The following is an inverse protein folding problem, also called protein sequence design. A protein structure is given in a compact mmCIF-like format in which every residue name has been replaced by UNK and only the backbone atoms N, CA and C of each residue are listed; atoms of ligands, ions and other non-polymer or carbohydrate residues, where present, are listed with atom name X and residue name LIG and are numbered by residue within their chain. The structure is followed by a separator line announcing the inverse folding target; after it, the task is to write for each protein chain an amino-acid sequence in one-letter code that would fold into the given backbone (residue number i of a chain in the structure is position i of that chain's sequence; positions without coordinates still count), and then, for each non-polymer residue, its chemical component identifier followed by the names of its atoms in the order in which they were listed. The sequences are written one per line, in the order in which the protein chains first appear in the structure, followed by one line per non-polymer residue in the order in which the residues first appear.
data_IF_468524763564
#
_entry.id   IF_468524763564
#
_cell.length_a   1.000
_cell.length_b   1.000
_cell.length_c   1.000
_cell.angle_alpha   90.00
_cell.angle_beta   90.00
_cell.angle_gamma   90.00
#
_symmetry.space_group_name_H-M   'P 1'
#
loop_
_entity.id
_entity.type
_entity.pdbx_description
1 polymer ?
#
# COMPACT_ATOMS: atom_id res chain seq x y z
N UNK A 1 -10.85 11.40 0.46
CA UNK A 1 -10.66 10.95 1.75
C UNK A 1 -10.60 9.18 1.60
N UNK A 2 -9.10 9.18 2.77
CA UNK A 2 -8.39 7.87 2.06
C UNK A 2 -9.05 6.61 2.98
N UNK A 3 -9.64 5.99 2.65
CA UNK A 3 -10.56 4.39 3.66
C UNK A 3 -9.54 3.83 4.54
N UNK A 4 -8.24 3.74 3.88
CA UNK A 4 -7.84 3.41 4.86
C UNK A 4 -7.24 3.31 5.72
N UNK A 5 -6.98 4.80 5.78
CA UNK A 5 -7.23 5.87 7.65
C UNK A 5 -8.34 5.39 8.10
N UNK A 6 -9.31 5.59 7.68
CA UNK A 6 -10.66 6.04 8.66
C UNK A 6 -10.54 3.97 9.31
N UNK A 7 -10.62 2.84 8.41
CA UNK A 7 -10.52 2.01 8.52
C UNK A 7 -9.55 1.04 9.53
N UNK A 8 -8.53 1.90 9.44
CA UNK A 8 -7.31 1.40 10.63
C UNK A 8 -8.07 2.16 11.69
N UNK A 9 -8.41 3.41 12.06
CA UNK A 9 -8.20 3.99 13.01
C UNK A 9 -9.99 3.20 14.19
N UNK A 10 -10.38 2.71 13.24
CA UNK A 10 -11.59 1.88 14.09
C UNK A 10 -10.83 0.50 14.25
N UNK A 11 -10.17 -0.25 13.08
CA UNK A 11 -9.36 -2.02 13.51
C UNK A 11 -8.17 -2.12 13.50
N UNK A 12 -7.60 -1.17 14.09
CA UNK A 12 -5.99 -1.43 14.20
C UNK A 12 -5.23 -2.60 14.84
N UNK A 13 -6.72 -2.81 16.30
CA UNK A 13 -5.74 -3.49 17.02
C UNK A 13 -6.50 -5.24 17.03
N UNK A 14 -6.86 -5.55 15.53
CA UNK A 14 -7.55 -6.33 15.42
C UNK A 14 -7.07 -6.99 13.43
N UNK A 15 -6.55 -6.31 12.75
CA UNK A 15 -6.08 -6.62 11.63
C UNK A 15 -4.51 -6.00 11.58
N UNK A 16 -3.59 -6.24 10.78
CA UNK A 16 -2.49 -6.26 10.19
C UNK A 16 -2.52 -6.23 8.63
N UNK A 17 -1.66 -4.92 8.20
CA UNK A 17 -1.86 -4.06 6.52
C UNK A 17 -0.69 -4.38 6.49
N UNK A 18 -0.15 -5.00 5.40
CA UNK A 18 0.74 -5.02 4.44
C UNK A 18 0.54 -4.03 2.86
N UNK A 19 1.42 -3.17 2.79
CA UNK A 19 1.51 -2.57 2.10
C UNK A 19 2.39 -3.02 0.74
N UNK A 20 2.32 -3.29 -0.71
CA UNK A 20 2.87 -3.92 -1.76
C UNK A 20 2.76 -2.57 -2.91
N UNK A 21 3.69 -1.73 -2.58
CA UNK A 21 3.75 -1.19 -3.89
C UNK A 21 4.39 -0.99 -4.86
N UNK A 22 3.75 -1.77 -6.23
CA UNK A 22 4.24 -2.36 -7.27
C UNK A 22 3.34 -1.74 -8.50
N UNK A 23 2.05 -1.52 -8.24
CA UNK A 23 1.47 -0.99 -9.00
C UNK A 23 0.96 -1.58 -10.15
N UNK A 24 0.76 -1.21 -11.88
CA UNK A 24 1.02 -1.75 -12.84
C UNK A 24 2.33 -1.62 -13.73
N UNK A 25 3.70 -1.65 -12.89
CA UNK A 25 4.48 -1.37 -13.04
C UNK A 25 5.08 -3.18 -14.00
N UNK A 26 5.84 -2.92 -14.64
CA UNK A 26 6.34 -4.23 -15.76
C UNK A 26 7.78 -4.03 -15.65
N UNK A 27 8.58 -5.51 -15.31
CA UNK A 27 9.79 -5.40 -16.05
C UNK A 27 9.79 -6.16 -17.45
N UNK A 28 10.31 -4.99 -18.08
CA UNK A 28 11.08 -5.68 -19.36
C UNK A 28 12.43 -6.35 -19.38
N UNK A 29 12.50 -7.26 -20.23
CA UNK A 29 13.60 -8.43 -20.52
C UNK A 29 15.05 -7.69 -20.57
N UNK A 30 15.29 -6.72 -20.17
CA UNK A 30 16.65 -5.81 -19.55
C UNK A 30 16.54 -5.04 -18.93
N UNK A 31 15.32 -5.84 -17.15
CA UNK A 31 15.55 -5.08 -16.31
C UNK A 31 14.93 -3.96 -15.95
N UNK A 32 14.72 -3.03 -17.07
CA UNK A 32 13.67 -1.95 -16.83
C UNK A 32 12.63 -2.13 -16.11
N UNK A 33 12.38 -1.27 -15.33
CA UNK A 33 10.80 -0.95 -15.24
C UNK A 33 9.91 0.26 -15.80
N UNK A 34 8.99 -0.55 -16.97
CA UNK A 34 7.55 0.49 -17.19
C UNK A 34 6.76 0.52 -15.74
N UNK A 35 6.11 2.16 -15.63
CA UNK A 35 5.26 2.15 -15.21
C UNK A 35 4.01 2.90 -15.89
N UNK A 36 3.03 2.56 -14.85
CA UNK A 36 2.00 3.44 -15.92
C UNK A 36 1.90 4.61 -16.38
N UNK A 37 2.48 5.98 -15.49
CA UNK A 37 2.44 7.07 -15.75
C UNK A 37 3.87 7.51 -15.91
N UNK A 38 4.74 6.87 -16.17
CA UNK A 38 6.40 6.83 -16.61
C UNK A 38 6.89 7.22 -15.28
N UNK A 39 8.21 7.53 -16.29
CA UNK A 39 9.07 8.21 -14.57
C UNK A 39 9.23 8.31 -14.03
N UNK A 40 8.22 9.54 -13.33
CA UNK A 40 8.16 10.16 -11.93
C UNK A 40 7.02 9.11 -11.14
N UNK A 41 5.94 8.00 -11.83
CA UNK A 41 5.69 6.96 -11.44
C UNK A 41 6.74 6.08 -10.61
N UNK A 42 7.66 5.41 -11.42
CA UNK A 42 8.30 4.59 -10.88
C UNK A 42 9.24 5.61 -9.94
N UNK A 43 9.53 6.52 -9.61
CA UNK A 43 10.28 6.98 -8.77
C UNK A 43 9.51 7.01 -7.72
N UNK A 44 7.94 7.82 -7.79
CA UNK A 44 6.68 7.37 -6.56
C UNK A 44 6.92 6.19 -6.01
N UNK A 45 6.72 4.94 -6.71
CA UNK A 45 6.55 3.40 -6.05
C UNK A 45 8.31 3.36 -5.61
N UNK A 46 9.39 3.47 -5.80
CA UNK A 46 10.38 3.43 -5.41
C UNK A 46 10.44 3.98 -3.73
N UNK A 47 10.21 5.08 -3.88
CA UNK A 47 9.90 5.89 -2.55
C UNK A 47 9.68 5.48 -1.62
N UNK A 48 7.87 4.88 -2.28
CA UNK A 48 6.98 4.09 -1.53
C UNK A 48 7.67 2.72 -0.90
N UNK A 49 8.30 2.54 -1.14
CA UNK A 49 8.68 0.65 -1.07
C UNK A 49 9.79 1.32 0.41
N UNK A 50 11.14 2.13 -0.34
CA UNK A 50 11.86 2.64 0.61
C UNK A 50 11.05 3.23 1.98
N UNK A 51 10.22 4.19 1.89
CA UNK A 51 9.73 4.82 3.19
C UNK A 51 9.23 3.64 4.02
N UNK A 52 8.12 2.55 3.04
CA UNK A 52 7.83 1.31 3.83
C UNK A 52 8.40 0.85 4.54
N UNK A 53 9.92 0.08 3.82
CA UNK A 53 10.84 -0.36 4.57
C UNK A 53 11.46 0.55 5.92
N UNK A 54 11.50 1.48 5.59
CA UNK A 54 12.16 2.50 6.86
C UNK A 54 11.16 2.29 8.19
N UNK A 55 9.74 2.29 7.62
CA UNK A 55 8.63 2.42 8.48
C UNK A 55 8.13 1.02 8.92
N UNK A 56 8.63 -0.39 8.81
CA UNK A 56 8.37 -1.56 9.19
C UNK A 56 8.32 -1.78 10.00
N UNK A 57 8.63 -1.39 11.59
CA UNK A 57 7.61 -1.42 12.44
C UNK A 57 7.12 -0.40 13.50
N UNK A 58 6.60 0.20 12.59
CA UNK A 58 6.32 1.98 12.75
C UNK A 58 4.44 1.52 11.84
N UNK A 59 3.36 0.90 12.15
CA UNK A 59 2.14 0.43 11.31
C UNK A 59 1.48 1.63 11.40
N UNK A 60 1.21 2.42 12.55
CA UNK A 60 0.78 4.10 12.25
C UNK A 60 1.43 4.55 10.95
N UNK A 61 2.57 5.01 11.45
CA UNK A 61 3.36 5.86 10.49
C UNK A 61 3.24 5.58 8.74
N UNK A 62 3.19 3.61 9.16
CA UNK A 62 3.02 3.37 7.15
C UNK A 62 1.51 4.14 6.75
N UNK A 63 0.54 3.98 7.34
CA UNK A 63 -0.91 4.53 7.19
C UNK A 63 -0.75 5.49 6.98
N UNK A 64 -0.46 6.61 7.89
CA UNK A 64 0.01 8.07 7.83
C UNK A 64 0.61 7.91 6.24
N UNK A 65 1.76 7.84 6.15
CA UNK A 65 2.32 7.99 4.84
C UNK A 65 1.77 7.31 3.83
N UNK A 66 1.24 6.18 3.87
CA UNK A 66 0.07 6.20 2.73
C UNK A 66 -1.21 6.53 2.70
N UNK A 67 -1.99 7.31 3.89
CA UNK A 67 -2.94 7.92 3.47
C UNK A 67 -1.98 9.16 3.18
N UNK A 68 -1.40 9.93 3.28
CA UNK A 68 -0.45 10.85 2.35
C UNK A 68 -0.36 11.06 0.96
N UNK A 69 0.54 9.87 0.68
CA UNK A 69 0.29 9.47 -0.87
C UNK A 69 -1.09 9.48 -1.49
N UNK A 70 -1.85 8.73 -0.82
CA UNK A 70 -3.97 8.72 -1.43
C UNK A 70 -4.46 10.17 -1.14
N UNK A 71 -3.41 10.88 -0.53
CA UNK A 71 -4.36 12.97 -0.84
C UNK A 71 -4.11 13.64 -1.99
N UNK A 72 -5.02 14.39 -1.89
CA UNK A 72 -4.92 15.35 -3.49
C UNK A 72 -3.89 16.09 -3.55
N UNK A 73 -3.31 16.29 -4.58
CA UNK A 73 -3.59 15.71 -5.66
C UNK A 73 -2.78 14.35 -6.09
N UNK A 74 -4.11 13.47 -6.35
CA UNK A 74 -3.75 11.65 -6.53
C UNK A 74 -3.41 11.16 -7.76
N UNK A 75 -2.91 10.45 -8.16
CA UNK A 75 -1.43 9.87 -6.86
C UNK A 75 -0.96 10.77 -7.00
N UNK A 76 -0.16 10.72 -5.84
CA UNK A 76 1.52 11.54 -5.34
C UNK A 76 2.23 11.42 -6.56
N UNK A 77 3.31 12.26 -6.98
CA UNK A 77 4.68 11.67 -7.79
C UNK A 77 5.70 12.76 -6.96
N UNK A 78 7.01 12.00 -7.42
CA UNK A 78 7.74 12.75 -7.19
C UNK A 78 8.28 13.52 -6.24
N UNK A 79 8.41 14.79 -5.46
CA UNK A 79 8.83 15.41 -4.54
C UNK A 79 7.54 15.60 -3.64
N UNK A 80 6.37 14.91 -3.70
CA UNK A 80 5.16 14.72 -3.44
C UNK A 80 5.10 13.68 -2.37
N UNK A 81 5.63 12.70 -2.87
CA UNK A 81 5.75 11.32 -2.51
C UNK A 81 7.50 11.34 -1.54
N UNK A 82 8.04 12.22 -1.43
CA UNK A 82 9.40 12.68 -0.35
C UNK A 82 8.60 13.44 0.85
N UNK A 83 8.07 14.32 0.31
CA UNK A 83 7.17 15.04 1.32
C UNK A 83 6.14 14.35 2.40
N UNK A 84 5.57 12.96 1.86
CA UNK A 84 4.55 12.50 2.48
C UNK A 84 5.79 11.76 3.65
N UNK A 85 6.95 11.49 2.81
CA UNK A 85 7.79 10.65 3.75
C UNK A 85 8.84 11.41 5.22
N UNK A 86 8.88 12.85 4.68
CA UNK A 86 8.97 13.65 5.52
C UNK A 86 8.29 14.01 6.81
N UNK A 87 6.70 13.98 6.34
CA UNK A 87 5.73 14.53 6.84
C UNK A 87 5.30 13.56 8.49
N UNK A 88 5.50 11.94 7.96
CA UNK A 88 5.63 10.97 8.83
C UNK A 88 7.33 11.01 9.79
N UNK A 89 7.76 12.03 9.74
CA UNK A 89 9.06 11.87 10.17
C UNK A 89 10.35 11.29 9.45
N UNK A 90 9.91 10.59 8.46
CA UNK A 90 11.35 10.06 8.22
C UNK A 90 12.43 10.98 7.49
N UNK A 91 13.39 10.49 7.68
CA UNK A 91 14.99 11.28 7.38
C UNK A 91 15.06 11.18 6.14
N UNK A 92 14.93 12.08 5.00
CA UNK A 92 14.92 12.23 3.57
C UNK A 92 16.62 11.71 3.10
N UNK A 93 17.72 11.75 4.21
CA UNK A 93 18.73 11.10 3.49
C UNK A 93 18.86 9.70 3.80
N UNK A 94 17.91 9.42 4.62
CA UNK A 94 17.73 7.68 4.76
C UNK A 94 17.13 7.20 3.48
N UNK A 95 16.30 7.88 3.49
CA UNK A 95 15.41 7.55 2.28
C UNK A 95 15.93 7.66 0.96
N UNK A 96 17.07 8.36 0.96
CA UNK A 96 17.74 8.81 -0.56
C UNK A 96 18.73 7.51 -0.28
N UNK A 97 19.29 7.40 0.39
CA UNK A 97 20.19 6.29 0.57
C UNK A 97 19.88 4.86 0.44
N UNK A 98 18.22 4.62 0.82
CA UNK A 98 17.95 3.68 -0.07
C UNK A 98 17.10 3.23 -1.02
N UNK A 99 16.43 4.91 -1.54
CA UNK A 99 16.76 4.52 -3.32
C UNK A 99 17.74 4.03 -3.95
N UNK A 100 19.03 4.46 -3.37
CA UNK A 100 19.89 4.43 -4.19
C UNK A 100 20.70 2.94 -3.99
N UNK A 101 20.28 2.39 -2.30
CA UNK A 101 21.39 0.97 -2.30
C UNK A 101 20.77 0.04 -1.60
N UNK A 102 19.63 0.07 -1.38
CA UNK A 102 18.19 -0.78 -1.56
C UNK A 102 16.86 -1.10 -2.27
N UNK A 103 17.31 -0.11 -3.17
CA UNK A 103 15.56 -0.29 -4.10
C UNK A 103 15.41 -1.37 -4.77
N UNK A 104 16.45 -1.58 -5.51
CA UNK A 104 16.54 -3.02 -6.57
C UNK A 104 15.87 -4.25 -6.07
N UNK A 105 16.44 -4.08 -4.65
CA UNK A 105 16.14 -5.63 -4.06
C UNK A 105 14.05 -5.43 -3.55
N UNK A 106 14.12 -4.71 -2.69
CA UNK A 106 12.70 -4.34 -2.57
C UNK A 106 11.86 -4.24 -3.62
N UNK A 107 12.47 -3.62 -5.10
CA UNK A 107 11.05 -3.78 -6.08
C UNK A 107 11.45 -4.94 -6.52
N UNK A 108 12.28 -5.90 -6.43
CA UNK A 108 12.16 -7.66 -6.73
C UNK A 108 10.67 -8.49 -5.75
N UNK A 109 11.02 -7.72 -4.36
CA UNK A 109 10.05 -8.35 -3.61
C UNK A 109 8.67 -7.77 -3.74
N UNK A 110 8.60 -7.11 -4.03
CA UNK A 110 7.02 -6.19 -4.94
C UNK A 110 6.54 -6.32 -6.14
N UNK A 111 7.74 -6.83 -6.84
CA UNK A 111 7.02 -7.37 -7.84
C UNK A 111 6.43 -9.10 -7.97
N UNK A 112 7.54 -9.61 -6.99
CA UNK A 112 6.75 -11.27 -6.45
C UNK A 112 6.06 -11.27 -6.14
N UNK A 113 5.19 -10.36 -4.57
CA UNK A 113 4.48 -10.14 -3.86
C UNK A 113 3.29 -9.67 -5.10
N UNK A 114 3.13 -8.93 -5.91
CA UNK A 114 2.19 -8.15 -6.98
C UNK A 114 2.17 -8.83 -7.70
N UNK A 115 2.87 -9.99 -7.77
CA UNK A 115 2.58 -10.87 -10.15
C UNK A 115 1.11 -11.55 -10.06
N UNK A 116 0.50 -12.40 -8.63
CA UNK A 116 -0.72 -12.83 -8.94
C UNK A 116 -1.49 -12.35 -8.64
N UNK A 117 -1.60 -11.21 -7.61
CA UNK A 117 -3.00 -10.48 -7.46
C UNK A 117 -2.99 -9.03 -8.28
N UNK A 118 -1.71 -8.64 -9.56
CA UNK A 118 -1.85 -8.31 -10.23
C UNK A 118 -2.85 -8.79 -11.41
N UNK A 119 -2.31 -10.07 -11.88
CA UNK A 119 -2.58 -10.55 -12.77
C UNK A 119 -3.87 -11.62 -13.00
N UNK A 120 -4.29 -11.44 -11.73
CA UNK A 120 -5.62 -12.04 -11.43
C UNK A 120 -6.95 -11.33 -11.19
N UNK A 121 -6.32 -9.81 -10.51
CA UNK A 121 -7.77 -8.59 -10.23
C UNK A 121 -7.60 -7.63 -11.11
N UNK A 122 -5.97 -7.92 -11.42
CA UNK A 122 -6.07 -6.39 -12.76
C UNK A 122 -6.70 -5.15 -12.87
N UNK A 123 -6.15 -4.42 -11.67
CA UNK A 123 -7.14 -2.76 -10.98
C UNK A 123 -5.88 -2.73 -10.40
N UNK A 124 -6.11 -1.23 -9.91
CA UNK A 124 -5.18 -0.55 -8.87
C UNK A 124 -6.27 0.02 -8.27
N UNK A 125 -6.24 0.71 -6.57
CA UNK A 125 -5.50 -0.43 -5.34
C UNK A 125 -6.34 -1.26 -5.97
N UNK A 126 -5.68 -2.32 -5.52
CA UNK A 126 -6.56 -4.30 -5.25
C UNK A 126 -6.25 -4.29 -3.70
N UNK A 127 -7.01 -5.13 -3.20
CA UNK A 127 -6.98 -5.63 -1.72
C UNK A 127 -7.14 -6.85 -1.64
N UNK A 128 -5.92 -7.36 -1.17
CA UNK A 128 -5.91 -9.39 -0.83
C UNK A 128 -6.41 -9.56 0.80
N UNK A 129 -7.41 -10.14 1.17
CA UNK A 129 -7.88 -10.54 2.43
C UNK A 129 -7.61 -11.58 2.57
N UNK A 130 -6.96 -11.78 3.79
CA UNK A 130 -6.43 -13.29 4.34
C UNK A 130 -5.48 -14.01 2.90
N UNK A 131 -4.91 -13.35 2.09
CA UNK A 131 -3.95 -14.13 1.16
C UNK A 131 -4.76 -14.60 0.34
N UNK A 132 -6.58 -14.11 0.28
CA UNK A 132 -7.15 -15.06 -0.90
C UNK A 132 -7.43 -13.59 -1.93
N UNK A 133 -6.84 -14.16 -2.62
CA UNK A 133 -6.64 -13.67 -4.31
C UNK A 133 -8.05 -13.81 -4.88
N UNK A 134 -9.15 -13.15 -4.92
CA UNK A 134 -10.34 -12.31 -5.35
C UNK A 134 -10.79 -11.31 -5.60
N UNK A 135 -11.00 -11.43 -6.83
CA UNK A 135 -11.42 -10.34 -7.49
C UNK A 135 -12.34 -9.26 -7.12
N UNK A 136 -13.92 -9.71 -6.60
CA UNK A 136 -15.10 -9.72 -6.38
C UNK A 136 -15.01 -9.01 -4.81
N UNK A 137 -14.26 -9.60 -3.63
CA UNK A 137 -14.24 -9.06 -2.56
C UNK A 137 -12.84 -7.76 -2.44
N UNK A 138 -12.11 -8.10 -3.66
CA UNK A 138 -11.22 -6.99 -3.74
C UNK A 138 -11.90 -5.22 -4.11
N UNK A 139 -12.47 -5.99 -5.44
CA UNK A 139 -13.83 -4.99 -5.66
C UNK A 139 -14.63 -4.58 -4.35
N UNK A 140 -15.06 -5.17 -3.69
CA UNK A 140 -16.22 -5.19 -2.15
C UNK A 140 -15.28 -3.62 -1.71
N UNK A 141 -14.35 -4.34 -1.31
CA UNK A 141 -12.93 -3.93 -0.26
C UNK A 141 -12.61 -2.60 -0.77
N UNK A 142 -12.30 -2.12 -2.56
CA UNK A 142 -12.25 -0.97 -3.09
C UNK A 142 -13.16 -0.04 -2.79
N UNK A 143 -14.42 -0.17 -2.83
CA UNK A 143 -15.75 0.49 -2.73
C UNK A 143 -15.78 1.12 -0.97
N UNK A 144 -15.90 -0.33 -0.12
CA UNK A 144 -16.33 0.16 1.26
C UNK A 144 -15.14 -0.96 1.94
N UNK A 145 -14.23 -0.43 2.34
CA UNK A 145 -13.13 -1.22 2.86
C UNK A 145 -13.30 -1.77 4.57
N UNK A 146 -14.31 -0.30 5.08
CA UNK A 146 -14.76 -0.60 6.20
C UNK A 146 -15.63 -1.60 6.37
N UNK A 147 -16.66 -1.31 5.81
CA UNK A 147 -17.49 -2.85 6.02
C UNK A 147 -17.25 -4.36 5.87
N UNK A 148 -16.31 -4.20 4.54
CA UNK A 148 -15.77 -5.88 4.23
C UNK A 148 -14.50 -5.89 5.56
N UNK A 149 -13.76 -4.81 6.43
CA UNK A 149 -13.02 -5.59 7.63
C UNK A 149 -14.11 -5.52 8.83
N UNK A 150 -15.06 -4.91 8.86
CA UNK A 150 -15.59 -5.46 9.84
C UNK A 150 -16.63 -6.80 10.17
N UNK A 151 -16.99 -6.63 9.01
CA UNK A 151 -18.18 -7.82 8.51
C UNK A 151 -17.07 -9.56 8.62
N UNK A 152 -15.64 -9.48 8.67
CA UNK A 152 -14.64 -10.33 8.56
C UNK A 152 -14.52 -10.48 10.07
N UNK A 153 -14.37 -9.61 10.67
CA UNK A 153 -14.05 -9.54 12.36
C UNK A 153 -15.23 -9.63 12.95
N UNK A 154 -16.41 -9.41 13.03
CA UNK A 154 -17.57 -10.45 13.19
C UNK A 154 -17.83 -11.66 12.79
N UNK A 155 -17.62 -11.77 11.86
CA UNK A 155 -17.50 -13.76 11.67
C UNK A 155 -16.31 -14.41 11.75
N UNK A 156 -15.31 -13.26 13.05
CA UNK A 156 -14.89 -14.35 13.29
C UNK A 156 -14.84 -14.79 14.72
N UNK A 157 -15.35 -15.31 15.16
CA UNK A 157 -15.78 -14.70 16.86
C UNK A 157 -14.41 -15.11 18.15
N UNK A 158 -13.41 -15.09 17.49
CA UNK A 158 -12.06 -14.89 18.47
C UNK A 158 -12.01 -13.28 18.65
N UNK A 159 -12.12 -12.59 17.71
CA UNK A 159 -12.25 -11.23 17.62
C UNK A 159 -13.40 -10.35 18.16
N UNK A 160 -14.00 -10.50 18.71
CA UNK A 160 -15.32 -10.28 19.94
C UNK A 160 -16.07 -9.07 19.21
N UNK A 161 -15.44 -8.71 18.04
CA UNK A 161 -16.68 -7.61 17.50
C UNK A 161 -17.84 -8.43 17.13
N UNK A 162 -18.94 -7.10 17.63
CA UNK A 162 -19.84 -7.63 17.07
C UNK A 162 -21.33 -7.02 16.46
N UNK A 163 -21.21 -5.38 16.50
CA UNK A 163 -21.68 -4.13 15.71
C UNK A 163 -20.20 -3.67 14.39
N UNK A 164 -21.26 -3.52 13.29
CA UNK A 164 -19.95 -2.63 13.16
C UNK A 164 -21.22 -1.75 12.45
N UNK A 165 -20.46 -0.02 12.93
CA UNK A 165 -20.59 1.17 12.67
C UNK A 165 -20.96 1.36 10.84
N UNK A 166 -22.55 1.43 10.59
CA UNK A 166 -22.53 1.81 9.62
C UNK A 166 -23.06 3.27 8.75
#
# INVERSE_FOLDING_TARGET
MSQIRQTYDLYKDHIEIQFVPWARTIRDGNGNLICQFGEPDCFANRVFRCSLSLLKDKPDAQVDYMACEMSSPFPAFSDQSLRCAKNVGLDLDKVNNCLAVNGDKLEVEAEKLAAKPMAAINFVPYIVFKNVIDRDMSFRAFFNLENLVCSALRDDPSTGVKNCKL
#
